data_IF_264139046949
#
_entry.id   IF_264139046949
#
_cell.length_a   1.000
_cell.length_b   1.000
_cell.length_c   1.000
_cell.angle_alpha   90.00
_cell.angle_beta   90.00
_cell.angle_gamma   90.00
#
_symmetry.space_group_name_H-M   'P 1'
#
loop_
_entity.id
_entity.type
_entity.pdbx_description
1 polymer ?
#
# COMPACT_ATOMS: atom_id res chain seq x y z
N UNK A 1 30.14 62.75 57.56
CA UNK A 1 29.69 63.42 58.35
C UNK A 1 28.10 62.66 59.29
N UNK A 2 28.09 63.11 60.52
CA UNK A 2 28.54 63.89 61.53
C UNK A 2 28.51 63.17 63.25
N UNK A 3 29.97 63.43 64.06
CA UNK A 3 29.45 64.40 65.03
C UNK A 3 28.60 64.14 65.94
N UNK A 4 29.07 64.18 66.79
CA UNK A 4 28.71 64.56 68.42
C UNK A 4 29.23 64.34 69.78
N UNK A 5 30.21 64.79 70.40
CA UNK A 5 30.17 65.81 70.94
C UNK A 5 29.10 65.66 72.40
N UNK A 6 29.89 66.18 73.31
CA UNK A 6 29.06 66.42 74.77
C UNK A 6 30.13 65.77 75.70
N UNK A 7 31.01 66.39 76.62
CA UNK A 7 31.13 67.68 77.42
C UNK A 7 30.58 67.12 79.39
N UNK A 8 31.46 68.10 80.27
CA UNK A 8 31.12 68.35 81.31
C UNK A 8 30.35 66.89 82.40
N UNK A 9 30.46 67.36 84.04
CA UNK A 9 31.19 68.72 84.71
C UNK A 9 30.78 68.32 86.04
N UNK A 10 32.22 67.80 87.42
CA UNK A 10 32.32 68.98 88.51
C UNK A 10 30.78 69.32 89.50
N UNK A 11 31.69 68.49 90.58
CA UNK A 11 31.07 68.98 91.78
C UNK A 11 31.37 67.76 92.93
N UNK A 12 32.00 67.87 93.65
CA UNK A 12 32.65 68.59 95.00
C UNK A 12 31.85 67.94 96.19
N UNK A 13 33.00 67.90 97.20
CA UNK A 13 32.58 67.94 98.70
C UNK A 13 31.04 67.12 99.26
N UNK A 14 31.39 65.60 100.29
CA UNK A 14 31.14 65.96 101.42
C UNK A 14 32.00 64.41 102.12
N UNK A 15 32.60 64.79 102.93
CA UNK A 15 33.25 63.94 104.03
C UNK A 15 32.36 64.03 105.57
N UNK A 16 32.48 62.39 105.68
CA UNK A 16 32.73 62.75 106.94
C UNK A 16 32.49 60.43 107.59
N UNK A 17 33.44 60.38 108.17
CA UNK A 17 33.48 59.00 109.49
C UNK A 17 33.99 57.65 108.72
N UNK A 18 34.95 57.40 108.43
CA UNK A 18 35.29 56.87 109.51
C UNK A 18 35.01 55.06 109.65
N UNK A 19 35.18 54.07 108.80
CA UNK A 19 36.19 53.03 109.49
C UNK A 19 36.98 52.30 108.66
N UNK A 20 38.46 52.89 108.81
CA UNK A 20 39.55 51.62 108.40
C UNK A 20 39.25 50.32 109.14
N UNK A 21 38.42 49.55 108.04
CA UNK A 21 39.42 47.77 107.76
C UNK A 21 40.46 47.87 107.06
N UNK A 22 41.60 47.73 107.59
CA UNK A 22 42.49 47.22 107.02
C UNK A 22 42.39 46.09 106.29
N UNK A 23 41.84 46.20 104.73
CA UNK A 23 42.20 45.10 103.93
C UNK A 23 43.72 45.45 104.38
N UNK A 24 43.72 43.95 104.85
CA UNK A 24 45.73 43.57 104.72
C UNK A 24 46.23 43.64 102.74
N UNK A 25 47.25 43.93 102.75
CA UNK A 25 48.18 43.76 101.66
C UNK A 25 47.52 42.25 101.26
N UNK A 26 47.44 41.34 101.53
CA UNK A 26 47.12 40.23 100.95
C UNK A 26 45.60 40.14 100.56
N UNK A 27 44.61 40.80 100.85
CA UNK A 27 43.43 41.03 100.55
C UNK A 27 43.09 42.02 99.54
N UNK A 28 44.24 43.02 99.09
CA UNK A 28 44.27 43.70 97.62
C UNK A 28 44.90 42.36 96.73
N UNK A 29 45.77 41.78 96.86
CA UNK A 29 46.70 41.09 95.91
C UNK A 29 45.41 40.18 95.79
N UNK A 30 44.43 39.50 96.81
CA UNK A 30 43.46 38.16 96.47
C UNK A 30 42.26 38.87 95.62
N UNK A 31 42.23 39.89 95.75
CA UNK A 31 41.45 40.85 94.66
C UNK A 31 41.47 41.02 93.38
N UNK A 32 42.56 41.24 93.42
CA UNK A 32 43.71 41.41 91.98
C UNK A 32 43.71 40.37 91.67
N UNK A 33 44.14 38.98 92.04
CA UNK A 33 44.07 37.79 91.42
C UNK A 33 43.18 37.09 90.91
N UNK A 34 42.06 37.62 91.94
CA UNK A 34 40.41 36.87 91.52
C UNK A 34 39.83 37.79 90.45
N UNK A 35 40.11 39.19 90.03
CA UNK A 35 39.63 39.38 88.74
C UNK A 35 40.64 39.73 87.51
N UNK A 36 42.20 38.72 88.00
CA UNK A 36 43.14 38.30 86.91
C UNK A 36 42.66 36.70 86.21
N UNK A 37 42.19 35.91 87.60
CA UNK A 37 41.16 34.62 87.11
C UNK A 37 40.16 34.86 86.46
N UNK A 38 38.93 36.04 86.85
CA UNK A 38 38.07 36.66 85.87
C UNK A 38 38.31 36.38 84.48
N UNK A 39 39.05 37.13 84.29
CA UNK A 39 39.51 37.89 82.78
C UNK A 39 40.25 36.57 82.34
N UNK A 40 40.67 36.13 82.81
CA UNK A 40 41.69 34.86 81.99
C UNK A 40 40.28 33.67 82.09
N UNK A 41 39.45 33.56 82.94
CA UNK A 41 38.45 32.11 82.45
C UNK A 41 37.36 33.25 81.64
N UNK A 42 37.50 34.56 81.35
CA UNK A 42 36.89 35.41 80.51
C UNK A 42 37.15 34.62 78.92
N UNK A 43 38.41 35.10 78.91
CA UNK A 43 39.22 34.99 77.51
C UNK A 43 39.14 33.35 77.29
N UNK A 44 39.20 32.50 78.36
CA UNK A 44 39.37 31.04 77.91
C UNK A 44 37.88 30.67 77.30
N UNK A 45 37.03 31.08 77.77
CA UNK A 45 35.70 30.69 77.52
C UNK A 45 35.59 31.32 76.13
N UNK A 46 35.74 32.59 75.64
CA UNK A 46 35.84 33.19 74.06
C UNK A 46 36.90 32.73 73.39
N UNK A 47 37.80 31.76 74.00
CA UNK A 47 38.84 31.31 72.83
C UNK A 47 37.85 29.67 72.91
N UNK A 48 37.31 29.24 73.66
CA UNK A 48 36.50 27.60 73.61
C UNK A 48 35.76 28.31 72.25
N UNK A 49 34.61 29.24 72.67
CA UNK A 49 33.57 29.70 71.71
C UNK A 49 33.77 30.05 70.10
N UNK A 50 35.50 30.51 70.00
CA UNK A 50 35.74 30.72 68.48
C UNK A 50 36.15 29.74 68.36
N UNK A 51 36.57 28.77 68.90
CA UNK A 51 37.26 27.26 68.61
C UNK A 51 35.83 26.49 68.18
N UNK A 52 34.78 26.36 69.03
CA UNK A 52 33.96 25.77 68.70
C UNK A 52 33.11 26.03 67.41
N UNK A 53 32.84 27.58 67.37
CA UNK A 53 32.40 28.04 65.88
C UNK A 53 33.43 27.91 64.91
N UNK A 54 34.61 28.17 65.19
CA UNK A 54 35.64 27.27 63.90
C UNK A 54 34.64 25.87 63.46
N UNK A 55 34.95 25.13 64.77
CA UNK A 55 35.20 23.65 64.26
C UNK A 55 33.70 23.18 63.61
N UNK A 56 32.65 24.52 63.86
CA UNK A 56 31.47 23.96 63.40
C UNK A 56 31.05 24.43 61.90
N UNK A 57 32.29 25.56 61.29
CA UNK A 57 31.92 26.14 60.82
C UNK A 57 32.96 25.48 59.57
N UNK A 58 33.44 24.84 59.59
CA UNK A 58 34.57 23.66 58.96
C UNK A 58 33.65 22.31 58.81
N UNK A 59 33.23 22.03 59.68
CA UNK A 59 31.99 21.11 59.55
C UNK A 59 30.71 21.21 58.23
N UNK A 60 30.32 22.78 58.73
CA UNK A 60 29.25 23.24 57.47
C UNK A 60 29.92 23.09 56.09
N UNK A 61 31.35 23.75 56.42
CA UNK A 61 31.96 23.76 54.85
C UNK A 61 32.15 22.53 54.57
N UNK A 62 32.86 21.34 55.05
CA UNK A 62 32.63 19.79 54.73
C UNK A 62 31.15 19.25 53.80
N UNK A 63 30.11 19.48 54.24
CA UNK A 63 28.77 19.33 54.53
C UNK A 63 28.09 19.87 52.72
N UNK A 64 28.98 21.04 53.31
CA UNK A 64 28.59 22.11 51.29
C UNK A 64 29.34 21.68 50.41
N UNK A 65 30.27 21.11 50.11
CA UNK A 65 31.18 20.59 49.48
C UNK A 65 30.80 19.23 48.96
N UNK A 66 30.52 18.24 49.81
CA UNK A 66 29.86 17.28 49.52
C UNK A 66 28.64 17.04 49.28
N UNK A 67 27.63 18.32 49.22
CA UNK A 67 26.41 18.19 48.93
C UNK A 67 26.10 19.06 47.02
N UNK A 68 27.17 20.56 47.26
CA UNK A 68 27.73 20.55 45.96
C UNK A 68 28.23 19.53 45.02
N UNK A 69 29.23 18.56 45.28
CA UNK A 69 29.85 17.23 44.57
C UNK A 69 28.77 16.23 44.31
N UNK A 70 27.86 16.52 45.12
CA UNK A 70 26.72 15.49 44.47
C UNK A 70 25.84 15.29 43.58
N UNK A 71 25.51 17.20 44.21
CA UNK A 71 24.85 17.99 43.23
C UNK A 71 25.29 18.40 41.89
N UNK A 72 26.61 18.30 41.19
CA UNK A 72 27.57 18.27 40.28
C UNK A 72 27.67 16.64 39.43
N UNK A 73 27.28 15.67 40.25
CA UNK A 73 27.63 14.36 39.39
C UNK A 73 26.21 14.36 39.42
N UNK A 74 25.10 14.65 40.28
CA UNK A 74 23.46 13.91 39.61
C UNK A 74 23.32 15.21 38.35
N UNK A 75 23.33 16.06 38.46
CA UNK A 75 23.34 17.22 37.15
C UNK A 75 24.21 16.64 35.95
N UNK A 76 25.48 15.68 36.02
CA UNK A 76 25.85 15.46 35.16
C UNK A 76 25.38 14.34 34.50
N UNK A 77 24.54 13.15 35.41
CA UNK A 77 24.06 12.29 35.27
C UNK A 77 22.62 12.54 34.10
N UNK A 78 22.13 13.49 34.71
CA UNK A 78 20.75 13.99 33.97
C UNK A 78 21.16 14.59 33.05
N UNK A 79 22.44 15.37 32.65
CA UNK A 79 22.74 16.14 31.02
C UNK A 79 23.29 14.59 30.67
N UNK A 80 23.70 13.69 31.05
CA UNK A 80 24.36 12.36 29.95
C UNK A 80 23.03 11.68 29.94
N UNK A 81 21.95 11.77 30.12
CA UNK A 81 20.61 10.91 29.73
C UNK A 81 20.03 12.15 29.03
N UNK A 82 19.85 12.87 28.95
CA UNK A 82 19.34 13.98 27.72
C UNK A 82 20.42 13.81 26.90
N UNK A 83 21.61 14.25 26.84
CA UNK A 83 22.37 14.10 25.59
C UNK A 83 22.17 12.72 25.13
N UNK A 84 21.86 11.43 25.58
CA UNK A 84 21.65 10.40 24.42
C UNK A 84 20.58 10.39 24.42
N UNK A 85 19.34 11.07 24.76
CA UNK A 85 18.13 10.74 24.24
C UNK A 85 17.92 11.82 23.20
N UNK A 86 18.57 12.63 23.13
CA UNK A 86 19.06 14.08 22.30
C UNK A 86 19.54 13.34 21.05
N UNK A 87 20.79 12.27 21.05
CA UNK A 87 21.29 12.15 19.79
C UNK A 87 20.49 10.50 19.37
N UNK A 88 19.92 10.03 20.34
CA UNK A 88 18.55 9.16 19.61
C UNK A 88 17.72 9.74 18.80
N UNK A 89 16.87 10.88 19.03
CA UNK A 89 16.17 11.33 18.53
C UNK A 89 16.53 12.05 17.05
N UNK A 90 17.59 12.43 17.04
CA UNK A 90 18.77 13.10 16.49
C UNK A 90 18.76 11.95 14.91
N UNK A 91 19.65 10.69 14.87
CA UNK A 91 19.55 9.65 14.46
C UNK A 91 18.16 8.99 14.02
N UNK A 92 17.39 9.14 14.60
CA UNK A 92 15.81 9.15 14.23
C UNK A 92 14.89 9.80 13.51
N UNK A 93 15.87 10.92 13.36
CA UNK A 93 15.18 12.05 12.35
C UNK A 93 15.90 11.97 11.41
N UNK A 94 17.22 12.12 11.69
CA UNK A 94 18.05 11.75 9.74
C UNK A 94 17.79 10.37 9.39
N UNK A 95 17.32 9.50 9.96
CA UNK A 95 16.25 8.33 9.14
C UNK A 95 15.42 8.50 8.75
N UNK A 96 14.45 9.15 9.41
CA UNK A 96 13.32 9.64 8.62
C UNK A 96 12.96 10.50 7.52
N UNK A 97 14.01 11.63 7.61
CA UNK A 97 14.52 12.57 6.32
C UNK A 97 15.28 11.47 5.20
N UNK A 98 16.25 10.49 5.45
CA UNK A 98 16.45 9.81 4.52
C UNK A 98 15.33 8.84 3.93
N UNK A 99 14.09 8.14 4.75
CA UNK A 99 13.02 7.48 3.88
C UNK A 99 12.33 8.80 3.20
N UNK A 100 11.97 9.91 3.49
CA UNK A 100 11.25 10.72 2.89
C UNK A 100 12.05 11.04 1.65
N UNK A 101 13.14 11.35 1.57
CA UNK A 101 13.64 11.85 0.24
C UNK A 101 14.12 10.21 -0.80
N UNK A 102 14.52 9.05 -0.29
CA UNK A 102 14.26 8.38 -0.72
C UNK A 102 13.03 7.69 -1.73
N UNK A 103 11.45 7.86 -0.69
CA UNK A 103 10.29 7.88 -0.95
C UNK A 103 9.88 8.39 -2.09
N UNK A 104 10.60 10.32 -2.39
CA UNK A 104 10.12 10.56 -3.35
C UNK A 104 11.09 10.88 -4.57
N UNK A 105 12.21 10.28 -4.44
CA UNK A 105 12.87 9.67 -5.34
C UNK A 105 12.31 8.59 -6.46
N UNK A 106 11.63 7.59 -5.40
CA UNK A 106 10.91 6.54 -5.66
C UNK A 106 9.71 7.22 -6.78
N UNK A 107 8.75 7.89 -5.94
CA UNK A 107 7.59 8.69 -6.86
C UNK A 107 8.38 8.98 -8.07
N UNK A 108 9.30 10.11 -7.97
CA UNK A 108 10.00 10.68 -9.41
C UNK A 108 10.26 9.80 -10.70
N UNK A 109 10.72 8.69 -10.07
CA UNK A 109 11.09 7.17 -11.20
C UNK A 109 9.95 6.92 -11.45
N UNK A 110 9.03 6.73 -10.55
CA UNK A 110 7.54 5.68 -11.12
C UNK A 110 7.00 6.63 -11.98
N UNK A 111 6.88 8.07 -11.56
CA UNK A 111 6.29 9.22 -12.45
C UNK A 111 6.82 9.15 -13.82
N UNK A 112 8.02 8.73 -13.93
CA UNK A 112 9.16 9.03 -15.12
C UNK A 112 8.76 7.34 -16.03
N UNK A 113 8.87 6.57 -15.06
CA UNK A 113 8.28 5.64 -16.32
C UNK A 113 6.86 5.20 -16.90
N UNK A 114 5.71 5.87 -15.87
CA UNK A 114 4.78 5.73 -15.90
C UNK A 114 4.45 6.95 -17.24
N UNK A 115 4.82 8.32 -17.27
CA UNK A 115 4.95 9.04 -18.16
C UNK A 115 5.24 8.49 -19.55
N UNK A 116 6.95 7.72 -19.35
CA UNK A 116 7.36 7.19 -20.55
C UNK A 116 6.45 5.95 -21.47
N UNK A 117 5.48 5.07 -20.57
CA UNK A 117 4.44 4.58 -21.08
C UNK A 117 3.86 5.22 -21.60
N UNK A 118 3.15 5.99 -21.35
CA UNK A 118 2.21 6.48 -21.53
C UNK A 118 2.29 7.35 -23.15
N UNK A 119 3.41 8.02 -22.56
CA UNK A 119 4.13 8.71 -24.47
C UNK A 119 3.90 7.43 -25.16
N UNK A 120 4.55 6.19 -24.69
CA UNK A 120 5.19 5.27 -25.99
C UNK A 120 3.66 4.93 -26.96
N UNK A 121 2.64 4.49 -25.62
CA UNK A 121 1.33 4.10 -26.26
C UNK A 121 0.64 5.42 -27.05
N UNK A 122 0.73 6.54 -26.68
CA UNK A 122 0.09 7.53 -27.77
C UNK A 122 1.18 7.81 -28.61
N UNK A 123 2.50 7.50 -28.87
CA UNK A 123 3.03 7.47 -30.82
C UNK A 123 2.54 5.81 -31.51
N UNK A 124 2.06 5.03 -30.60
CA UNK A 124 2.04 3.99 -31.39
C UNK A 124 0.78 4.04 -31.85
N UNK A 125 -0.59 4.94 -30.72
CA UNK A 125 -1.71 4.86 -31.55
C UNK A 125 -1.50 5.98 -32.68
N UNK A 126 -1.18 7.32 -32.48
CA UNK A 126 -1.00 8.17 -33.46
C UNK A 126 -0.54 7.48 -34.90
N UNK A 127 0.47 6.52 -34.95
CA UNK A 127 1.11 5.72 -35.79
C UNK A 127 0.28 4.91 -36.48
N UNK A 128 -0.38 4.30 -35.78
CA UNK A 128 -1.78 3.25 -36.43
C UNK A 128 -2.72 4.27 -37.14
N UNK A 129 -3.22 5.47 -36.38
CA UNK A 129 -4.16 6.43 -36.45
C UNK A 129 -3.31 7.18 -38.24
N UNK A 130 -2.25 7.33 -37.80
CA UNK A 130 -1.77 8.07 -39.52
C UNK A 130 -1.45 7.06 -41.00
N UNK A 131 -0.96 5.33 -40.25
CA UNK A 131 -1.33 4.26 -41.24
C UNK A 131 -2.95 4.10 -41.82
N UNK A 132 -3.59 4.67 -40.55
CA UNK A 132 -5.28 4.23 -41.17
C UNK A 132 -5.95 5.38 -41.85
N UNK A 133 -5.08 6.54 -42.07
CA UNK A 133 -5.58 7.85 -42.64
C UNK A 133 -4.62 7.26 -44.16
N UNK A 134 -3.98 7.27 -44.31
CA UNK A 134 -3.15 6.66 -45.79
C UNK A 134 -4.09 5.83 -46.05
N UNK A 135 -4.04 4.53 -45.69
CA UNK A 135 -5.02 3.35 -46.12
C UNK A 135 -6.50 4.10 -46.61
N UNK A 136 -7.45 4.92 -45.83
CA UNK A 136 -8.05 5.51 -46.12
C UNK A 136 -7.95 6.91 -47.41
N UNK A 137 -7.08 7.25 -47.38
CA UNK A 137 -6.57 8.18 -48.51
C UNK A 137 -6.34 7.66 -49.61
N UNK A 138 -5.73 6.17 -49.53
CA UNK A 138 -5.51 5.68 -51.09
C UNK A 138 -7.23 4.76 -51.36
N UNK A 139 -7.92 4.54 -50.42
CA UNK A 139 -9.24 3.71 -51.16
C UNK A 139 -9.61 4.62 -51.66
N UNK A 140 -9.61 6.23 -51.22
CA UNK A 140 -10.65 7.23 -51.78
C UNK A 140 -10.02 7.14 -53.07
N UNK A 141 -8.94 7.77 -53.34
CA UNK A 141 -7.98 8.07 -54.82
C UNK A 141 -8.98 6.50 -55.85
N UNK A 142 -8.66 5.68 -55.37
CA UNK A 142 -9.01 4.44 -55.50
C UNK A 142 -10.81 4.19 -56.16
N UNK A 143 -11.07 4.67 -55.26
CA UNK A 143 -12.94 5.15 -55.84
C UNK A 143 -12.95 6.03 -56.27
N UNK A 144 -12.41 7.07 -56.41
CA UNK A 144 -12.83 8.37 -57.36
C UNK A 144 -12.21 7.74 -58.71
N UNK A 145 -11.22 7.26 -59.25
CA UNK A 145 -10.31 6.51 -60.28
C UNK A 145 -11.80 4.95 -60.90
N UNK A 146 -12.14 4.46 -60.01
CA UNK A 146 -13.74 3.97 -60.48
C UNK A 146 -14.72 4.44 -60.71
N UNK A 147 -15.29 5.38 -60.51
CA UNK A 147 -16.13 6.81 -60.62
C UNK A 147 -15.74 7.03 -61.90
N UNK A 148 -14.85 7.25 -61.70
CA UNK A 148 -14.54 7.94 -63.67
C UNK A 148 -13.97 6.88 -64.62
N UNK A 149 -13.78 5.50 -64.19
CA UNK A 149 -13.89 4.24 -65.27
C UNK A 149 -15.36 4.13 -65.20
N UNK A 150 -16.44 4.22 -64.81
CA UNK A 150 -17.56 4.27 -64.54
C UNK A 150 -18.79 5.06 -65.35
N UNK A 151 -18.13 6.54 -65.23
CA UNK A 151 -19.05 7.85 -66.20
C UNK A 151 -18.29 7.09 -67.92
N UNK A 152 -16.98 6.77 -68.24
CA UNK A 152 -16.44 6.76 -69.24
C UNK A 152 -17.05 5.55 -69.92
N UNK A 153 -17.03 4.67 -69.24
CA UNK A 153 -18.29 2.98 -69.75
C UNK A 153 -19.25 3.31 -70.00
N UNK A 154 -20.33 4.12 -69.32
CA UNK A 154 -21.72 4.74 -69.91
C UNK A 154 -21.34 5.21 -70.74
N UNK A 155 -20.58 6.73 -71.09
CA UNK A 155 -20.12 7.32 -72.52
C UNK A 155 -19.99 6.13 -73.43
N UNK A 156 -19.03 5.63 -73.52
CA UNK A 156 -19.15 4.47 -74.79
C UNK A 156 -20.10 3.59 -74.54
N UNK A 157 -20.87 3.15 -74.02
CA UNK A 157 -22.17 2.38 -73.81
C UNK A 157 -22.61 3.34 -75.06
N UNK A 158 -23.30 4.61 -74.68
CA UNK A 158 -24.12 5.57 -75.72
C UNK A 158 -23.93 5.39 -77.22
N UNK A 159 -22.12 5.93 -76.94
CA UNK A 159 -21.63 6.02 -78.06
C UNK A 159 -21.93 4.63 -79.29
N UNK A 160 -21.75 3.45 -78.66
CA UNK A 160 -21.72 2.41 -79.29
C UNK A 160 -23.31 1.98 -79.43
N UNK A 161 -24.18 2.41 -79.08
CA UNK A 161 -25.05 2.21 -79.34
C UNK A 161 -26.02 3.23 -80.20
N UNK A 162 -25.97 4.71 -80.57
CA UNK A 162 -25.85 5.28 -81.24
C UNK A 162 -25.07 4.78 -82.33
N UNK A 163 -23.19 4.49 -82.87
CA UNK A 163 -22.94 3.86 -83.84
C UNK A 163 -24.15 2.62 -84.12
N UNK A 164 -24.40 1.64 -83.78
CA UNK A 164 -25.37 0.31 -84.73
C UNK A 164 -26.64 1.25 -85.09
N UNK A 165 -27.45 2.19 -84.07
CA UNK A 165 -28.53 2.86 -84.54
C UNK A 165 -28.47 3.10 -86.18
N UNK A 166 -27.24 4.38 -86.12
CA UNK A 166 -26.71 4.35 -87.73
C UNK A 166 -25.88 3.41 -88.24
N UNK A 167 -25.70 2.55 -88.01
CA UNK A 167 -25.38 1.12 -88.90
C UNK A 167 -26.94 0.35 -89.40
N UNK A 168 -27.62 0.30 -88.54
CA UNK A 168 -28.70 0.25 -88.95
C UNK A 168 -29.77 0.50 -89.91
N UNK A 169 -29.65 1.82 -89.38
CA UNK A 169 -30.16 3.02 -90.59
C UNK A 169 -29.59 2.96 -91.68
N UNK A 170 -28.07 3.04 -92.19
CA UNK A 170 -27.56 3.05 -92.87
C UNK A 170 -27.90 1.87 -94.07
N UNK A 171 -28.13 0.58 -93.14
CA UNK A 171 -28.31 -0.72 -93.64
C UNK A 171 -30.07 -0.79 -93.98
N UNK A 172 -30.78 -0.37 -93.33
CA UNK A 172 -32.08 -0.41 -94.21
C UNK A 172 -32.07 0.58 -95.02
N UNK A 173 -31.54 1.76 -95.44
CA UNK A 173 -31.66 2.42 -96.52
C UNK A 173 -30.74 1.77 -97.75
N UNK A 174 -29.41 0.94 -97.77
CA UNK A 174 -28.84 -0.17 -98.91
C UNK A 174 -29.91 -1.12 -98.95
N UNK A 175 -30.60 -1.78 -98.00
CA UNK A 175 -30.99 -2.83 -98.89
C UNK A 175 -32.57 -1.99 -99.66
N UNK A 176 -32.69 -0.81 -99.28
CA UNK A 176 -34.08 -0.12 -99.91
C UNK A 176 -33.60 0.11 -101.23
N UNK A 177 -32.24 0.56 -101.23
CA UNK A 177 -31.66 0.88 -102.66
C UNK A 177 -31.32 -0.15 -103.19
N UNK A 178 -30.90 -1.25 -102.56
CA UNK A 178 -30.87 -2.81 -103.66
C UNK A 178 -32.12 -3.42 -103.87
N UNK A 179 -33.15 -2.89 -103.45
CA UNK A 179 -34.60 -3.28 -103.79
C UNK A 179 -34.77 -2.44 -105.09
N UNK A 180 -34.97 -1.43 -104.79
CA UNK A 180 -34.92 -0.30 -106.05
C UNK A 180 -34.04 -0.79 -107.30
N UNK A 181 -32.95 -0.51 -107.56
CA UNK A 181 -32.03 -1.34 -108.66
C UNK A 181 -32.98 -3.01 -108.52
N UNK A 182 -32.59 -3.93 -107.67
CA UNK A 182 -33.13 -5.54 -108.50
C UNK A 182 -34.52 -5.07 -109.35
N UNK A 183 -35.44 -4.28 -108.94
CA UNK A 183 -36.63 -3.88 -109.43
C UNK A 183 -36.01 -3.56 -110.94
N UNK A 184 -35.47 -2.43 -111.27
CA UNK A 184 -35.01 -1.83 -112.41
C UNK A 184 -34.41 -2.87 -113.17
N UNK A 185 -33.03 -3.65 -112.83
CA UNK A 185 -32.75 -4.70 -113.58
C UNK A 185 -33.56 -5.87 -113.90
N UNK A 186 -34.96 -5.94 -112.80
CA UNK A 186 -35.32 -7.03 -113.23
C UNK A 186 -36.68 -6.29 -114.97
N UNK A 187 -37.11 -5.38 -114.58
CA UNK A 187 -37.83 -4.82 -115.34
C UNK A 187 -37.04 -4.86 -117.24
N UNK A 188 -35.90 -4.39 -116.66
CA UNK A 188 -34.46 -4.23 -117.82
C UNK A 188 -34.69 -5.86 -118.63
N UNK A 189 -34.45 -6.62 -117.42
CA UNK A 189 -33.76 -8.05 -117.91
C UNK A 189 -34.92 -8.99 -118.93
N UNK A 190 -36.58 -8.35 -118.70
CA UNK A 190 -37.63 -8.76 -119.08
C UNK A 190 -37.73 -7.96 -120.06
N UNK A 191 -37.46 -6.94 -120.45
CA UNK A 191 -37.31 -6.38 -121.76
C UNK A 191 -36.37 -6.85 -122.65
N UNK A 192 -35.17 -7.51 -122.44
CA UNK A 192 -34.12 -7.83 -123.15
C UNK A 192 -34.47 -9.76 -123.66
N UNK A 193 -34.71 -10.17 -122.56
CA UNK A 193 -35.39 -11.62 -122.65
C UNK A 193 -36.84 -11.74 -123.82
N UNK A 194 -37.53 -10.97 -123.71
CA UNK A 194 -38.27 -10.49 -125.05
C UNK A 194 -37.76 -10.04 -126.71
N UNK A 195 -37.18 -9.68 -126.38
CA UNK A 195 -36.12 -9.13 -127.64
C UNK A 195 -35.19 -10.57 -128.14
N UNK A 196 -34.60 -11.01 -127.49
CA UNK A 196 -33.73 -12.12 -127.79
C UNK A 196 -34.60 -13.28 -127.93
N UNK A 197 -35.59 -13.98 -127.59
CA UNK A 197 -36.38 -14.52 -127.33
C UNK A 197 -36.95 -14.43 -129.19
N UNK A 198 -37.17 -13.14 -129.67
CA UNK A 198 -37.51 -12.78 -130.77
C UNK A 198 -36.66 -13.04 -131.76
N UNK A 199 -35.29 -12.64 -131.73
CA UNK A 199 -33.79 -13.46 -132.26
C UNK A 199 -33.68 -14.66 -132.40
N UNK A 200 -34.28 -15.41 -131.28
CA UNK A 200 -33.39 -16.88 -131.28
C UNK A 200 -34.42 -17.81 -132.33
N UNK A 201 -36.12 -17.30 -132.76
CA UNK A 201 -36.94 -17.55 -133.49
C UNK A 201 -36.61 -17.87 -134.27
N UNK A 202 -35.42 -16.93 -135.67
CA UNK A 202 -35.47 -16.20 -136.88
C UNK A 202 -33.65 -17.29 -136.93
N UNK A 203 -33.40 -17.74 -135.80
CA UNK A 203 -32.00 -18.40 -136.31
C UNK A 203 -32.15 -20.05 -136.54
N UNK A 204 -33.26 -20.51 -135.37
CA UNK A 204 -33.20 -22.02 -135.43
C UNK A 204 -34.16 -22.54 -136.57
N UNK A 205 -34.48 -21.97 -137.44
CA UNK A 205 -35.56 -22.16 -138.91
C UNK A 205 -33.95 -22.09 -140.13
N UNK A 206 -32.94 -21.30 -139.40
CA UNK A 206 -31.57 -21.35 -140.85
C UNK A 206 -30.94 -22.38 -140.14
N UNK A 207 -30.39 -22.97 -139.20
CA UNK A 207 -29.33 -24.20 -138.44
C UNK A 207 -30.01 -24.89 -138.67
N UNK A 208 -31.35 -25.57 -139.35
CA UNK A 208 -31.82 -27.08 -139.20
C UNK A 208 -31.07 -27.85 -140.76
N UNK A 209 -31.07 -27.19 -141.35
CA UNK A 209 -31.12 -27.48 -143.40
C UNK A 209 -29.24 -27.70 -143.37
N UNK A 210 -28.91 -27.11 -142.40
CA UNK A 210 -26.99 -27.00 -142.94
C UNK A 210 -26.29 -28.17 -142.48
N UNK A 211 -26.80 -29.54 -141.52
CA UNK A 211 -26.18 -30.02 -140.54
C UNK A 211 -26.09 -31.57 -141.35
N UNK A 212 -27.36 -31.09 -142.18
CA UNK A 212 -27.23 -32.77 -142.74
C UNK A 212 -26.56 -33.48 -143.97
N UNK A 213 -25.30 -32.52 -144.00
CA UNK A 213 -24.43 -33.13 -145.56
C UNK A 213 -23.17 -32.80 -144.44
N UNK A 214 -22.61 -34.31 -144.07
CA UNK A 214 -21.09 -34.74 -144.54
C UNK A 214 -20.48 -35.12 -143.74
N UNK A 215 -19.93 -36.73 -144.59
CA UNK A 215 -19.51 -38.28 -143.78
C UNK A 215 -18.38 -38.24 -143.02
N UNK A 216 -18.10 -39.62 -142.28
CA UNK A 216 -17.58 -40.88 -142.96
C UNK A 216 -15.87 -40.94 -141.96
N UNK A 217 -15.67 -41.92 -141.07
CA UNK A 217 -14.75 -43.44 -141.21
C UNK A 217 -13.39 -42.95 -141.46
N UNK A 218 -12.81 -41.80 -141.57
CA UNK A 218 -11.28 -41.59 -141.14
C UNK A 218 -10.82 -41.44 -140.08
N UNK A 219 -11.77 -40.95 -138.94
CA UNK A 219 -11.78 -40.21 -137.44
C UNK A 219 -11.45 -41.70 -137.04
N UNK A 220 -12.39 -43.17 -137.45
CA UNK A 220 -12.42 -44.34 -136.41
C UNK A 220 -11.66 -45.00 -136.28
N UNK A 221 -10.43 -44.98 -137.10
CA UNK A 221 -8.79 -45.35 -136.79
C UNK A 221 -8.25 -44.76 -135.95
N UNK A 222 -8.06 -43.41 -136.11
CA UNK A 222 -7.35 -42.70 -135.14
C UNK A 222 -7.90 -42.82 -133.59
N UNK A 223 -9.61 -42.89 -133.72
CA UNK A 223 -10.03 -43.36 -132.13
C UNK A 223 -9.32 -44.30 -131.37
N UNK A 224 -9.04 -45.38 -132.09
CA UNK A 224 -8.75 -46.90 -131.51
C UNK A 224 -7.18 -46.70 -130.60
N UNK A 225 -6.53 -45.97 -131.42
CA UNK A 225 -4.85 -45.94 -130.91
C UNK A 225 -5.10 -44.44 -129.93
N UNK A 226 -5.54 -43.33 -130.22
CA UNK A 226 -6.32 -42.71 -129.22
C UNK A 226 -7.16 -43.38 -128.00
N UNK A 227 -7.97 -44.18 -127.92
CA UNK A 227 -8.30 -45.27 -127.22
C UNK A 227 -6.75 -45.89 -126.01
N UNK A 228 -6.62 -46.92 -126.51
CA UNK A 228 -5.39 -47.12 -126.25
C UNK A 228 -4.51 -46.14 -124.88
N UNK A 229 -3.86 -45.22 -125.71
CA UNK A 229 -3.05 -44.00 -125.47
C UNK A 229 -3.89 -43.65 -124.56
N UNK A 230 -5.07 -43.31 -123.94
CA UNK A 230 -6.08 -42.44 -123.20
C UNK A 230 -6.17 -43.95 -121.84
N UNK A 231 -5.89 -44.95 -122.43
CA UNK A 231 -6.40 -45.81 -121.01
C UNK A 231 -4.95 -46.41 -120.59
N UNK A 232 -3.84 -45.82 -120.59
CA UNK A 232 -2.62 -46.47 -120.23
C UNK A 232 -2.02 -45.13 -119.39
N UNK A 233 -2.66 -43.47 -120.01
CA UNK A 233 -2.64 -42.46 -119.42
C UNK A 233 -3.46 -42.58 -118.12
N UNK A 234 -4.64 -42.82 -118.45
CA UNK A 234 -6.02 -42.93 -117.45
C UNK A 234 -5.29 -43.79 -115.59
N UNK A 235 -4.65 -44.76 -116.11
CA UNK A 235 -3.88 -45.64 -114.89
C UNK A 235 -3.07 -45.35 -114.71
N UNK A 236 -2.03 -44.65 -115.06
CA UNK A 236 -1.07 -43.19 -114.42
C UNK A 236 -1.27 -42.41 -113.59
N UNK A 237 -2.58 -41.86 -114.43
CA UNK A 237 -3.06 -40.18 -113.62
C UNK A 237 -4.04 -41.06 -112.29
N UNK A 238 -4.39 -42.00 -112.52
CA UNK A 238 -4.98 -43.01 -111.19
C UNK A 238 -3.85 -42.81 -110.08
N UNK A 239 -3.02 -43.62 -110.58
CA UNK A 239 -1.93 -44.11 -109.63
C UNK A 239 -1.22 -42.69 -108.91
N UNK A 240 -0.83 -41.47 -109.91
CA UNK A 240 -0.70 -40.05 -109.71
C UNK A 240 -1.48 -39.64 -108.66
N UNK A 241 -2.51 -39.61 -108.46
CA UNK A 241 -3.99 -39.41 -107.98
C UNK A 241 -4.06 -39.95 -106.35
N UNK A 242 -3.63 -41.23 -106.39
CA UNK A 242 -3.52 -42.01 -105.14
C UNK A 242 -2.45 -41.60 -104.56
N UNK A 243 -1.11 -41.90 -105.27
CA UNK A 243 0.18 -41.33 -104.64
C UNK A 243 0.22 -39.75 -103.99
N UNK A 244 -0.98 -38.88 -104.44
CA UNK A 244 -1.10 -37.59 -104.19
C UNK A 244 -1.78 -37.46 -102.82
N UNK A 245 -2.85 -37.98 -102.62
CA UNK A 245 -3.90 -38.97 -101.76
C UNK A 245 -3.60 -38.86 -100.34
N UNK A 246 -2.32 -39.99 -100.61
CA UNK A 246 -1.68 -40.40 -99.18
C UNK A 246 -0.60 -39.36 -99.15
N UNK A 247 0.09 -38.98 -99.98
CA UNK A 247 0.68 -37.88 -99.39
C UNK A 247 0.69 -36.71 -98.74
N UNK A 248 -1.23 -36.34 -98.88
CA UNK A 248 -1.75 -35.35 -99.23
C UNK A 248 -2.48 -35.40 -96.85
N UNK A 249 -2.87 -37.04 -96.74
CA UNK A 249 -3.23 -37.50 -95.45
C UNK A 249 -1.83 -37.53 -94.90
N UNK A 250 -0.60 -37.95 -95.19
CA UNK A 250 0.48 -38.08 -94.63
C UNK A 250 0.91 -36.97 -94.10
N UNK A 251 0.85 -35.25 -94.72
CA UNK A 251 1.05 -34.62 -94.47
C UNK A 251 -0.23 -33.51 -93.76
N UNK A 252 -0.77 -34.14 -93.90
CA UNK A 252 -2.28 -33.63 -92.22
C UNK A 252 -1.60 -33.99 -91.56
N UNK A 253 -1.62 -35.44 -91.30
CA UNK A 253 -0.96 -36.24 -90.07
C UNK A 253 0.35 -35.49 -89.11
N UNK A 254 1.29 -35.47 -90.24
CA UNK A 254 2.40 -34.53 -89.65
C UNK A 254 1.97 -33.20 -88.98
N UNK A 255 1.04 -32.43 -89.83
CA UNK A 255 0.98 -30.97 -89.26
C UNK A 255 -0.01 -31.35 -87.76
N UNK A 256 -0.54 -32.31 -87.74
CA UNK A 256 -1.76 -32.19 -86.57
C UNK A 256 -0.47 -32.93 -85.27
N UNK A 257 0.21 -33.52 -85.41
CA UNK A 257 0.94 -34.46 -84.64
C UNK A 257 2.30 -32.80 -84.03
N UNK A 258 2.73 -32.45 -84.75
CA UNK A 258 3.47 -31.41 -84.12
C UNK A 258 2.61 -30.49 -83.37
N UNK A 259 0.70 -29.82 -84.20
CA UNK A 259 0.36 -28.95 -83.09
C UNK A 259 0.30 -29.82 -81.45
N UNK A 260 0.12 -31.33 -81.76
CA UNK A 260 -0.28 -32.22 -80.92
C UNK A 260 1.08 -32.10 -79.60
N UNK A 261 2.32 -32.12 -79.93
CA UNK A 261 3.63 -32.00 -79.80
C UNK A 261 3.70 -30.42 -78.52
N UNK A 262 3.32 -29.49 -79.71
CA UNK A 262 3.36 -28.18 -79.18
C UNK A 262 2.32 -28.17 -78.11
N UNK A 263 1.42 -28.50 -77.92
CA UNK A 263 0.37 -28.34 -76.77
C UNK A 263 0.78 -29.10 -75.64
N UNK A 264 1.49 -30.23 -76.01
CA UNK A 264 1.68 -31.02 -74.81
C UNK A 264 3.09 -30.27 -74.34
N UNK A 265 3.93 -29.84 -75.16
CA UNK A 265 5.40 -29.01 -74.65
C UNK A 265 5.10 -27.95 -73.71
N UNK A 266 3.90 -27.13 -74.09
CA UNK A 266 3.56 -25.85 -73.21
C UNK A 266 2.51 -26.73 -72.08
N UNK A 267 1.86 -27.79 -71.93
CA UNK A 267 1.25 -28.37 -70.91
C UNK A 267 2.50 -28.77 -69.70
N UNK A 268 3.54 -29.42 -70.24
CA UNK A 268 4.11 -29.53 -69.81
C UNK A 268 5.17 -28.65 -68.77
N UNK A 269 5.47 -27.58 -69.60
CA UNK A 269 6.43 -26.41 -69.16
C UNK A 269 5.32 -25.88 -67.73
N UNK A 270 4.04 -25.75 -68.10
CA UNK A 270 3.04 -25.14 -66.85
C UNK A 270 2.66 -25.87 -65.70
N UNK A 271 3.31 -27.50 -66.22
CA UNK A 271 2.97 -28.23 -64.99
C UNK A 271 4.18 -28.07 -63.78
N UNK A 272 5.41 -28.26 -64.75
CA UNK A 272 6.73 -27.98 -64.34
C UNK A 272 6.76 -27.27 -63.21
N UNK A 273 6.46 -25.53 -63.68
CA UNK A 273 6.28 -24.12 -63.11
C UNK A 273 5.37 -24.25 -61.51
N UNK A 274 4.46 -24.71 -61.73
CA UNK A 274 3.07 -25.32 -61.07
C UNK A 274 3.90 -25.87 -60.05
N UNK A 275 4.65 -27.08 -60.31
CA UNK A 275 4.88 -28.03 -59.36
C UNK A 275 6.06 -27.21 -58.40
N UNK A 276 7.09 -26.45 -59.31
CA UNK A 276 8.09 -25.28 -58.91
C UNK A 276 7.58 -24.39 -57.75
N UNK A 277 6.52 -23.70 -58.22
CA UNK A 277 5.91 -22.96 -57.31
C UNK A 277 5.06 -23.98 -55.63
N UNK A 278 4.67 -24.46 -56.34
CA UNK A 278 4.65 -25.45 -55.01
C UNK A 278 5.68 -26.09 -54.14
N UNK A 279 6.39 -26.11 -54.93
CA UNK A 279 8.25 -26.60 -53.61
C UNK A 279 8.25 -25.75 -52.96
N UNK A 280 8.43 -24.24 -53.81
CA UNK A 280 8.95 -22.65 -52.86
C UNK A 280 7.45 -23.12 -51.70
N UNK A 281 6.84 -22.99 -52.24
CA UNK A 281 5.53 -22.57 -51.10
C UNK A 281 5.73 -23.51 -49.95
N UNK A 282 5.72 -25.26 -50.02
CA UNK A 282 6.24 -26.48 -49.30
C UNK A 282 7.06 -25.94 -48.63
N UNK A 283 8.38 -25.99 -48.86
CA UNK A 283 9.55 -25.41 -48.25
C UNK A 283 9.47 -23.80 -47.24
N UNK A 284 9.07 -23.15 -47.50
CA UNK A 284 8.67 -22.04 -47.00
C UNK A 284 7.69 -21.89 -45.74
N UNK A 285 7.09 -22.75 -45.86
CA UNK A 285 5.81 -23.47 -44.66
C UNK A 285 6.99 -24.31 -43.78
N UNK A 286 7.40 -25.54 -44.68
CA UNK A 286 7.96 -26.06 -43.52
C UNK A 286 9.35 -25.32 -42.83
N UNK A 287 10.32 -24.18 -43.37
CA UNK A 287 10.73 -23.17 -42.85
C UNK A 287 9.69 -22.66 -41.40
N UNK A 288 8.47 -21.73 -41.38
CA UNK A 288 8.18 -21.40 -40.73
C UNK A 288 7.65 -22.85 -39.54
N UNK A 289 7.12 -23.74 -39.89
CA UNK A 289 7.18 -24.68 -38.75
C UNK A 289 7.88 -24.74 -37.84
N UNK A 290 9.58 -25.27 -38.51
CA UNK A 290 11.11 -25.45 -37.74
C UNK A 290 10.75 -24.26 -36.87
N UNK A 291 10.71 -23.19 -37.34
CA UNK A 291 10.69 -21.71 -36.52
C UNK A 291 10.02 -21.51 -35.52
N UNK A 292 8.73 -21.89 -35.63
CA UNK A 292 7.65 -21.99 -34.85
C UNK A 292 8.14 -22.71 -33.92
N UNK A 293 8.08 -24.09 -34.18
CA UNK A 293 8.60 -25.15 -33.33
C UNK A 293 9.83 -24.98 -32.18
N UNK A 294 10.88 -24.07 -32.55
CA UNK A 294 11.89 -23.64 -32.11
C UNK A 294 11.96 -22.94 -31.12
N UNK A 295 10.94 -21.93 -31.39
CA UNK A 295 10.78 -20.12 -30.41
C UNK A 295 9.39 -21.23 -29.53
N UNK A 296 8.71 -22.46 -29.94
CA UNK A 296 7.44 -22.96 -28.63
C UNK A 296 8.35 -23.80 -27.87
N UNK A 297 9.52 -24.38 -28.27
CA UNK A 297 10.78 -25.18 -27.52
C UNK A 297 11.45 -24.06 -26.55
N UNK A 298 11.95 -23.00 -26.87
CA UNK A 298 12.66 -22.01 -25.90
C UNK A 298 11.56 -21.83 -24.94
N UNK A 299 10.43 -20.96 -25.24
CA UNK A 299 9.83 -20.76 -24.19
C UNK A 299 9.05 -21.81 -23.54
N UNK A 300 9.14 -22.82 -23.96
CA UNK A 300 8.54 -23.99 -23.00
C UNK A 300 9.85 -24.12 -21.69
N UNK A 301 10.85 -24.34 -22.56
CA UNK A 301 12.06 -24.36 -21.31
C UNK A 301 12.28 -23.30 -20.22
N UNK A 302 12.00 -21.76 -21.00
CA UNK A 302 12.09 -20.62 -19.83
C UNK A 302 10.67 -20.83 -19.10
N UNK A 303 9.69 -21.10 -19.31
CA UNK A 303 8.68 -21.29 -18.54
C UNK A 303 8.75 -22.78 -17.32
N UNK A 304 9.43 -23.58 -18.22
CA UNK A 304 9.76 -24.65 -17.19
C UNK A 304 11.28 -24.34 -15.86
N UNK A 305 11.97 -23.69 -16.66
CA UNK A 305 13.60 -22.80 -15.68
C UNK A 305 12.40 -21.74 -14.45
N UNK A 306 11.18 -21.12 -15.04
CA UNK A 306 10.90 -20.38 -14.17
C UNK A 306 10.23 -20.40 -13.28
N UNK A 307 9.39 -21.98 -13.52
CA UNK A 307 8.44 -22.48 -12.47
C UNK A 307 9.20 -23.13 -11.50
N UNK A 308 10.55 -23.88 -11.68
CA UNK A 308 11.75 -24.03 -10.60
C UNK A 308 12.36 -23.29 -10.14
N UNK A 309 12.04 -21.70 -10.86
CA UNK A 309 13.31 -20.63 -9.49
C UNK A 309 11.28 -20.63 -8.72
N UNK A 310 10.44 -20.35 -9.29
CA UNK A 310 9.26 -20.12 -7.71
C UNK A 310 9.34 -20.87 -6.81
N UNK A 311 9.50 -21.89 -7.55
CA UNK A 311 9.41 -23.03 -6.45
C UNK A 311 10.29 -23.40 -5.37
N UNK A 312 11.85 -22.76 -5.74
CA UNK A 312 12.97 -22.75 -4.99
C UNK A 312 12.40 -21.45 -3.76
N UNK A 313 11.96 -20.04 -4.66
CA UNK A 313 12.29 -19.38 -3.47
C UNK A 313 10.70 -19.46 -2.58
N UNK A 314 9.55 -19.98 -3.34
CA UNK A 314 8.85 -20.53 -1.77
C UNK A 314 8.77 -21.18 -0.76
N UNK A 315 9.82 -22.19 -1.36
CA UNK A 315 10.34 -23.67 -0.57
C UNK A 315 11.41 -22.45 0.50
N UNK A 316 12.15 -21.86 -0.15
CA UNK A 316 12.99 -20.80 0.90
C UNK A 316 12.16 -20.31 1.65
N UNK A 317 11.12 -19.20 1.58
CA UNK A 317 10.48 -18.44 2.15
C UNK A 317 9.31 -19.25 3.02
N UNK A 318 9.28 -20.38 2.93
CA UNK A 318 8.23 -21.57 3.84
C UNK A 318 9.51 -21.55 4.73
N UNK A 319 10.53 -22.05 4.49
CA UNK A 319 11.66 -22.26 5.29
C UNK A 319 11.44 -21.15 6.36
N UNK A 320 12.52 -19.72 5.94
CA UNK A 320 12.91 -19.25 7.12
C UNK A 320 10.82 -18.44 7.67
N UNK A 321 9.84 -18.59 6.87
CA UNK A 321 8.67 -18.23 7.95
C UNK A 321 8.80 -19.04 8.71
N UNK A 322 9.35 -20.56 8.99
CA UNK A 322 8.78 -21.93 9.51
C UNK A 322 9.90 -21.19 11.00
N UNK A 323 11.16 -21.18 10.74
CA UNK A 323 12.05 -20.63 11.73
C UNK A 323 11.52 -19.04 12.42
N UNK A 324 11.13 -18.47 11.85
CA UNK A 324 10.54 -17.58 12.57
C UNK A 324 9.26 -17.44 13.73
N UNK A 325 8.47 -18.61 13.07
CA UNK A 325 7.18 -18.83 13.98
C UNK A 325 7.87 -19.47 15.14
N UNK A 326 8.85 -20.44 14.96
CA UNK A 326 9.52 -21.63 15.61
C UNK A 326 9.90 -20.28 17.11
N UNK A 327 10.67 -18.95 16.59
CA UNK A 327 11.32 -18.21 17.09
C UNK A 327 10.69 -17.29 18.19
N UNK A 328 9.53 -17.06 17.75
CA UNK A 328 7.86 -16.10 18.32
C UNK A 328 7.12 -17.01 19.37
N UNK A 329 6.72 -18.08 18.90
CA UNK A 329 6.31 -19.01 19.61
C UNK A 329 7.21 -19.39 21.28
N UNK A 330 8.45 -19.48 21.06
CA UNK A 330 9.34 -19.15 22.35
C UNK A 330 9.19 -18.57 22.94
N UNK A 331 9.62 -16.74 21.99
CA UNK A 331 9.43 -15.81 23.13
C UNK A 331 7.83 -16.08 23.69
N UNK A 332 6.41 -15.90 22.83
CA UNK A 332 5.80 -16.23 23.68
C UNK A 332 5.43 -17.07 24.85
N UNK A 333 5.80 -18.16 24.84
CA UNK A 333 6.26 -19.19 25.90
C UNK A 333 7.06 -18.75 27.06
N UNK A 334 8.07 -17.86 27.18
CA UNK A 334 8.96 -16.92 28.20
C UNK A 334 7.65 -15.70 28.86
N UNK A 335 7.32 -14.99 27.61
CA UNK A 335 6.51 -13.80 28.18
C UNK A 335 5.05 -14.68 29.23
N UNK A 336 4.64 -15.92 28.99
CA UNK A 336 3.83 -16.58 29.85
C UNK A 336 4.19 -17.20 30.75
N UNK A 337 5.40 -17.28 30.94
CA UNK A 337 5.98 -17.45 32.18
C UNK A 337 6.68 -16.61 33.36
N UNK A 338 7.15 -15.38 32.58
CA UNK A 338 6.74 -13.86 33.08
C UNK A 338 5.84 -13.42 33.71
N UNK A 339 4.61 -13.61 33.27
CA UNK A 339 3.28 -12.90 33.48
C UNK A 339 2.93 -13.80 34.47
N UNK A 340 2.65 -15.66 34.33
CA UNK A 340 2.70 -16.18 35.41
C UNK A 340 3.40 -15.97 37.03
N UNK A 341 4.11 -15.34 37.16
CA UNK A 341 5.64 -14.58 38.17
C UNK A 341 5.06 -13.47 38.12
N UNK A 342 4.54 -12.49 38.05
CA UNK A 342 3.92 -11.16 37.96
C UNK A 342 2.60 -11.74 38.75
N UNK A 343 1.62 -12.78 38.36
CA UNK A 343 -0.16 -13.09 39.11
C UNK A 343 0.22 -13.65 40.21
N UNK A 344 1.73 -14.48 40.42
CA UNK A 344 1.78 -15.22 41.92
C UNK A 344 2.31 -14.21 42.52
N UNK A 345 2.85 -13.31 42.69
CA UNK A 345 3.37 -12.08 43.17
C UNK A 345 2.27 -10.88 43.45
N UNK A 346 1.50 -10.83 42.79
CA UNK A 346 0.59 -10.05 42.56
C UNK A 346 -0.85 -10.61 43.50
N UNK A 347 -0.74 -12.07 43.72
CA UNK A 347 -1.75 -12.82 44.77
C UNK A 347 -1.10 -12.82 46.25
N UNK A 348 0.44 -12.81 46.12
CA UNK A 348 0.81 -12.86 47.40
C UNK A 348 0.62 -11.34 48.07
N UNK A 349 0.53 -10.21 47.48
CA UNK A 349 0.69 -9.12 47.34
C UNK A 349 -1.14 -8.47 48.59
N UNK A 350 -1.89 -9.30 46.96
CA UNK A 350 -3.01 -9.68 48.01
C UNK A 350 -3.42 -10.08 49.30
N UNK A 351 -3.04 -11.70 49.40
CA UNK A 351 -3.13 -12.09 50.33
C UNK A 351 -2.43 -11.92 51.63
N UNK A 352 -1.38 -11.42 51.20
CA UNK A 352 -0.34 -10.19 52.50
C UNK A 352 -1.71 -9.01 53.31
N UNK A 353 -1.69 -8.41 52.38
CA UNK A 353 -2.65 -7.05 52.50
C UNK A 353 -3.86 -7.42 53.02
N UNK A 354 -4.73 -8.66 52.60
CA UNK A 354 -5.95 -9.12 53.23
C UNK A 354 -5.63 -9.85 54.62
N UNK A 355 -4.76 -10.29 54.66
CA UNK A 355 -3.96 -10.73 56.06
C UNK A 355 -3.83 -9.27 57.42
N UNK A 356 -3.13 -8.45 56.67
CA UNK A 356 -2.95 -7.43 57.52
C UNK A 356 -4.32 -6.78 57.55
N UNK A 357 -4.91 -6.78 56.59
CA UNK A 357 -6.49 -5.74 56.80
C UNK A 357 -7.40 -6.67 58.21
N UNK A 358 -7.42 -8.02 57.91
CA UNK A 358 -7.89 -9.01 59.00
C UNK A 358 -7.17 -8.87 60.26
N UNK A 359 -5.69 -8.51 60.64
CA UNK A 359 -5.27 -7.83 61.81
C UNK A 359 -6.21 -6.76 62.58
N UNK A 360 -6.37 -5.52 61.51
CA UNK A 360 -6.51 -4.47 61.53
C UNK A 360 -8.01 -4.68 62.04
N UNK A 361 -8.81 -5.27 61.71
CA UNK A 361 -10.14 -5.67 62.49
C UNK A 361 -10.34 -6.28 63.25
N UNK A 362 -9.52 -7.15 63.84
CA UNK A 362 -9.51 -7.93 64.98
C UNK A 362 -8.88 -6.94 65.75
N UNK A 363 -7.73 -6.51 65.70
CA UNK A 363 -7.24 -5.44 66.57
C UNK A 363 -8.45 -4.65 67.63
N UNK A 364 -9.43 -3.77 65.87
CA UNK A 364 -10.23 -2.81 66.58
C UNK A 364 -11.89 -3.76 66.86
N UNK A 365 -11.77 -4.86 67.15
CA UNK A 365 -12.90 -6.18 67.88
C UNK A 365 -12.33 -5.53 68.78
N UNK A 366 -10.88 -6.44 69.50
CA UNK A 366 -10.22 -6.54 70.91
C UNK A 366 -10.21 -4.85 71.65
N UNK A 367 -10.00 -4.01 70.96
CA UNK A 367 -10.44 -2.65 71.56
C UNK A 367 -12.00 -1.95 71.86
N UNK A 368 -13.09 -2.47 71.55
CA UNK A 368 -14.07 -2.11 71.40
C UNK A 368 -14.57 -2.73 72.44
N UNK A 369 -14.31 -4.58 72.68
CA UNK A 369 -14.45 -5.58 73.72
C UNK A 369 -14.08 -4.54 74.96
N UNK A 370 -12.32 -4.22 74.33
CA UNK A 370 -11.71 -3.60 76.13
C UNK A 370 -12.96 -2.47 76.48
N UNK A 371 -13.22 -1.48 75.44
CA UNK A 371 -13.82 0.17 75.77
C UNK A 371 -14.92 -0.31 76.40
N UNK A 372 -16.11 -1.58 76.11
CA UNK A 372 -16.61 -2.34 77.03
C UNK A 372 -16.97 -2.43 78.08
N UNK A 373 -16.02 -3.22 78.34
CA UNK A 373 -15.60 -4.00 79.83
C UNK A 373 -14.91 -2.57 80.77
N UNK A 374 -14.11 -1.58 80.10
CA UNK A 374 -13.35 -0.45 80.78
C UNK A 374 -14.83 -0.08 81.30
N UNK A 375 -16.00 1.04 80.45
CA UNK A 375 -17.08 1.69 80.68
C UNK A 375 -17.65 0.75 81.97
N UNK A 376 -17.74 -0.34 81.62
CA UNK A 376 -19.07 -1.27 82.12
C UNK A 376 -18.63 -1.16 83.73
N UNK A 377 -16.81 -1.64 83.82
CA UNK A 377 -16.02 -1.46 85.58
C UNK A 377 -16.44 -0.13 85.89
N UNK A 378 -15.78 0.89 84.96
CA UNK A 378 -15.89 2.17 85.18
C UNK A 378 -16.95 2.76 86.36
N UNK A 379 -18.60 2.28 85.69
CA UNK A 379 -19.04 2.58 85.81
C UNK A 379 -20.22 1.86 87.62
N UNK A 380 -19.70 0.67 87.59
CA UNK A 380 -19.44 0.07 88.98
C UNK A 380 -18.96 0.91 90.17
N UNK A 381 -17.36 0.58 89.53
CA UNK A 381 -16.33 1.53 90.56
C UNK A 381 -16.94 2.58 91.16
N UNK A 382 -17.63 3.92 89.78
CA UNK A 382 -17.82 4.91 90.24
C UNK A 382 -19.29 4.52 91.50
N UNK A 383 -20.20 3.36 91.12
CA UNK A 383 -21.37 3.68 91.72
C UNK A 383 -20.93 3.00 93.41
N UNK A 384 -20.27 2.75 93.27
CA UNK A 384 -19.59 1.74 94.84
C UNK A 384 -18.90 3.28 95.80
N UNK A 385 -17.99 3.51 94.57
CA UNK A 385 -17.12 4.88 95.57
C UNK A 385 -18.20 5.69 95.76
N UNK A 386 -19.33 6.44 94.81
CA UNK A 386 -20.64 7.30 94.97
C UNK A 386 -21.35 6.43 96.58
N UNK A 387 -21.95 4.89 96.66
CA UNK A 387 -22.38 4.64 97.66
C UNK A 387 -21.48 4.63 99.12
N UNK A 388 -20.19 4.16 99.28
CA UNK A 388 -19.38 4.59 100.04
C UNK A 388 -19.40 6.21 100.76
N UNK A 389 -18.83 7.21 99.52
CA UNK A 389 -19.07 7.92 100.31
C UNK A 389 -20.57 8.94 100.61
N UNK A 390 -21.70 8.54 100.38
CA UNK A 390 -22.84 8.68 100.91
C UNK A 390 -23.37 8.51 102.75
N UNK A 391 -22.12 6.47 102.41
CA UNK A 391 -22.65 5.96 103.77
C UNK A 391 -21.40 6.71 104.98
N UNK A 392 -20.19 7.13 104.50
CA UNK A 392 -19.26 7.68 105.24
C UNK A 392 -20.13 9.44 105.35
N UNK A 393 -20.66 9.73 104.53
CA UNK A 393 -21.34 11.44 104.94
C UNK A 393 -22.56 11.17 106.00
N UNK A 394 -23.10 9.77 105.89
CA UNK A 394 -24.07 9.25 107.12
C UNK A 394 -23.50 9.49 108.42
N UNK A 395 -22.33 8.95 108.49
CA UNK A 395 -21.97 8.22 108.94
C UNK A 395 -21.35 9.73 110.57
N UNK A 396 -21.14 10.96 109.78
CA UNK A 396 -20.89 12.26 110.05
C UNK A 396 -19.44 12.33 109.59
N UNK A 397 -18.76 11.44 109.25
CA UNK A 397 -17.26 11.62 109.14
C UNK A 397 -16.68 12.25 107.76
N UNK A 398 -18.27 12.95 106.72
CA UNK A 398 -17.57 13.50 105.40
C UNK A 398 -18.86 14.70 105.41
N UNK A 399 -18.88 15.36 104.83
CA UNK A 399 -20.07 15.89 104.17
C UNK A 399 -20.57 15.20 102.60
N UNK A 400 -21.84 15.44 102.55
CA UNK A 400 -22.86 14.65 101.34
C UNK A 400 -21.98 15.21 100.53
N UNK A 401 -21.81 14.11 99.37
CA UNK A 401 -21.57 14.49 97.76
C UNK A 401 -22.76 14.83 97.27
N UNK A 402 -22.20 15.71 95.99
CA UNK A 402 -23.10 16.41 94.89
C UNK A 402 -23.59 14.93 93.96
N UNK A 403 -25.06 14.96 94.01
CA UNK A 403 -25.97 13.96 93.36
C UNK A 403 -24.97 13.91 91.54
N UNK A 404 -25.22 12.28 92.02
CA UNK A 404 -23.81 11.65 90.71
C UNK A 404 -25.38 10.77 90.21
N UNK A 405 -25.57 10.71 88.72
CA UNK A 405 -26.25 9.64 88.28
C UNK A 405 -25.60 8.73 86.98
N UNK A 406 -26.02 7.10 87.07
CA UNK A 406 -25.60 6.17 86.73
C UNK A 406 -26.47 5.89 85.52
N UNK A 407 -27.36 6.35 85.32
CA UNK A 407 -28.35 6.04 83.92
C UNK A 407 -28.24 7.21 83.03
N UNK A 408 -28.41 6.98 81.96
CA UNK A 408 -27.95 7.73 80.97
C UNK A 408 -29.42 8.83 80.69
N UNK A 409 -29.05 9.38 81.16
CA UNK A 409 -30.29 11.01 81.19
C UNK A 409 -29.59 12.29 80.67
N UNK A 410 -30.39 13.14 79.90
CA UNK A 410 -29.85 14.00 78.68
C UNK A 410 -29.94 15.21 79.78
N UNK A 411 -30.59 14.96 80.98
CA UNK A 411 -30.87 16.29 81.59
C UNK A 411 -29.85 16.63 83.04
N UNK A 412 -29.05 15.25 83.29
CA UNK A 412 -28.56 15.48 84.35
C UNK A 412 -27.10 16.37 84.02
N UNK A 413 -27.15 17.24 85.06
CA UNK A 413 -25.47 17.89 85.11
C UNK A 413 -24.56 17.39 85.74
N UNK A 414 -24.68 16.28 86.31
CA UNK A 414 -23.30 15.15 87.04
C UNK A 414 -23.33 13.68 86.75
N UNK A 415 -23.24 13.47 85.75
CA UNK A 415 -23.57 11.95 84.97
C UNK A 415 -21.99 11.18 84.42
N UNK A 416 -21.87 9.82 85.08
CA UNK A 416 -20.91 9.12 85.28
C UNK A 416 -20.49 8.93 83.94
N UNK A 417 -21.45 8.85 82.49
CA UNK A 417 -21.38 8.62 80.86
C UNK A 417 -20.99 10.33 80.89
N UNK A 418 -21.25 11.33 81.04
CA UNK A 418 -20.34 12.82 80.89
C UNK A 418 -18.42 12.31 81.44
N UNK A 419 -18.26 11.79 82.03
CA UNK A 419 -16.75 11.25 82.43
C UNK A 419 -16.35 10.53 81.18
N UNK A 420 -16.97 9.72 81.13
CA UNK A 420 -16.45 8.81 79.58
C UNK A 420 -16.85 9.00 78.05
N UNK A 421 -17.38 10.58 77.78
CA UNK A 421 -17.48 11.22 76.80
C UNK A 421 -16.39 12.19 76.86
N UNK A 422 -15.92 12.66 78.37
CA UNK A 422 -14.37 13.10 77.77
C UNK A 422 -13.46 12.56 78.22
N UNK A 423 -13.19 11.94 78.70
CA UNK A 423 -12.38 10.50 78.10
C UNK A 423 -12.05 10.37 76.73
N UNK A 424 -12.92 10.53 75.88
CA UNK A 424 -13.10 9.91 74.53
C UNK A 424 -12.83 11.38 74.07
N UNK A 425 -12.62 12.72 74.65
CA UNK A 425 -12.11 13.96 74.30
C UNK A 425 -10.90 14.66 74.61
N UNK A 426 -10.75 13.67 75.61
CA UNK A 426 -9.07 14.14 76.02
C UNK A 426 -8.15 14.02 74.99
N UNK A 427 -7.16 15.50 74.20
CA UNK A 427 -6.49 15.25 73.71
C UNK A 427 -4.90 15.83 74.13
N UNK A 428 -4.12 14.95 74.15
CA UNK A 428 -2.71 15.08 74.60
C UNK A 428 -1.59 15.78 73.28
N UNK A 429 -1.11 17.07 74.13
CA UNK A 429 -0.72 18.01 73.60
C UNK A 429 1.21 17.66 73.76
N UNK A 430 1.50 16.67 72.94
CA UNK A 430 3.01 16.08 73.47
C UNK A 430 3.15 14.78 72.86
N UNK A 431 4.83 14.38 72.82
CA UNK A 431 4.97 13.07 72.62
C UNK A 431 4.38 12.27 73.23
N UNK A 432 3.28 11.10 73.07
CA UNK A 432 2.90 10.10 73.33
C UNK A 432 2.81 8.24 73.00
N UNK A 433 3.69 8.04 74.09
CA UNK A 433 3.00 6.69 73.91
C UNK A 433 2.08 5.83 74.03
N UNK A 434 2.11 4.42 73.17
CA UNK A 434 0.83 3.97 73.06
C UNK A 434 0.12 3.38 74.49
N UNK A 435 1.32 3.40 75.24
CA UNK A 435 0.40 2.57 76.62
C UNK A 435 -0.05 4.41 77.59
N UNK A 436 0.27 4.88 77.54
CA UNK A 436 -0.51 6.30 77.96
C UNK A 436 -1.99 6.57 77.99
N UNK A 437 -2.16 5.73 76.15
CA UNK A 437 -3.37 5.91 75.51
C UNK A 437 -4.89 5.31 76.09
N UNK A 438 -5.95 6.16 76.48
CA UNK A 438 -7.32 5.55 77.04
C UNK A 438 -7.39 4.33 75.88
N UNK A 439 -8.38 3.37 75.90
CA UNK A 439 -8.71 2.34 75.04
C UNK A 439 -9.71 3.23 73.99
N UNK A 440 -10.46 3.90 74.25
CA UNK A 440 -11.27 5.66 73.00
C UNK A 440 -10.03 5.70 72.07
N UNK A 441 -9.29 6.73 73.17
CA UNK A 441 -7.91 7.08 71.74
C UNK A 441 -7.10 5.71 70.90
N UNK A 442 -6.66 4.54 71.95
CA UNK A 442 -6.40 3.21 70.68
C UNK A 442 -7.57 3.35 69.69
N UNK A 443 -8.73 3.11 70.04
CA UNK A 443 -9.48 2.62 68.79
C UNK A 443 -9.45 3.80 67.98
N UNK A 444 -9.28 5.18 67.76
CA UNK A 444 -9.66 5.98 67.20
C UNK A 444 -7.49 6.32 66.27
N UNK A 445 -6.69 5.77 67.02
CA UNK A 445 -5.68 5.82 66.01
C UNK A 445 -5.68 4.31 65.21
N UNK A 446 -6.15 3.19 65.50
CA UNK A 446 -6.15 2.30 64.92
C UNK A 446 -7.36 2.44 63.56
N UNK A 447 -8.44 3.34 63.69
CA UNK A 447 -9.69 3.28 62.78
C UNK A 447 -8.79 4.50 61.49
N UNK A 448 -8.24 5.11 62.08
CA UNK A 448 -6.98 5.99 60.98
C UNK A 448 -6.02 5.43 60.64
N UNK A 449 -5.27 4.57 61.60
CA UNK A 449 -4.33 3.73 60.48
C UNK A 449 -4.70 2.68 59.63
N UNK A 450 -5.81 2.36 59.66
CA UNK A 450 -6.91 1.19 58.71
C UNK A 450 -7.15 1.67 57.71
N UNK A 451 -7.55 3.37 58.25
CA UNK A 451 -8.30 4.26 56.78
C UNK A 451 -7.33 4.81 55.84
N UNK A 452 -5.80 5.21 56.74
CA UNK A 452 -4.68 5.65 55.88
C UNK A 452 -4.27 4.19 55.02
N UNK A 453 -3.94 3.35 55.59
CA UNK A 453 -3.37 1.97 55.09
C UNK A 453 -4.41 1.79 53.31
N UNK A 454 -5.85 1.59 53.68
CA UNK A 454 -6.49 1.56 52.79
C UNK A 454 -6.69 2.62 51.60
N UNK A 455 -5.78 4.02 51.33
CA UNK A 455 -5.85 4.62 50.66
C UNK A 455 -6.87 5.52 51.08
N UNK A 456 -7.55 6.17 52.38
CA UNK A 456 -8.80 6.59 52.42
C UNK A 456 -7.62 8.32 52.58
N UNK A 457 -7.49 9.07 52.09
CA UNK A 457 -7.66 10.32 52.50
C UNK A 457 -8.32 10.78 53.55
N UNK A 458 -7.69 10.99 54.61
CA UNK A 458 -8.02 11.85 55.79
C UNK A 458 -8.19 13.07 55.44
N UNK A 459 -9.31 13.47 54.77
CA UNK A 459 -9.58 14.96 54.42
C UNK A 459 -11.17 15.00 55.29
N UNK A 460 -11.27 15.72 56.60
CA UNK A 460 -12.42 16.44 57.09
C UNK A 460 -12.90 15.05 58.12
N UNK A 461 -13.02 15.82 59.75
CA UNK A 461 -13.81 15.08 60.65
C UNK A 461 -15.33 15.14 59.88
N UNK A 462 -15.37 13.41 59.51
CA UNK A 462 -16.70 12.69 59.45
C UNK A 462 -17.27 12.17 60.87
N UNK A 463 -17.97 12.97 61.36
CA UNK A 463 -18.81 12.71 62.86
C UNK A 463 -19.74 11.63 62.12
N UNK A 464 -19.21 10.13 62.12
CA UNK A 464 -19.89 9.14 62.15
C UNK A 464 -21.11 9.12 63.41
N UNK A 465 -22.30 9.78 63.01
CA UNK A 465 -23.38 9.25 63.88
C UNK A 465 -23.99 8.19 63.94
N UNK A 466 -23.88 7.28 64.50
CA UNK A 466 -24.77 6.18 64.29
C UNK A 466 -26.12 6.11 64.43
#
# INVERSE_FOLDING_TARGET
MPKKKGKGKENKDEKVTSKFANESDAEKAMANAALWESRLNALDKSRVEYRDTARTLARTNETLMNDRFQVERDAMEVISYLKKQDLEKEAMISKLQQQIVDQKQQVVEDNKKLFEAHTQQMDQLQNKMLQKTKEIQLIQEELNRVKEFRKKQVFLENELDDIKDIMNLTNKEHKETLRQLESKFFEEKMRLEREAEQRLSQLTEQAHTEAIMNLNERTRCVFKENIRLNEMVKIYKNDEEHMRESHKILEEKSIQLESEKETNDLLVKEKVSHSRKQRKMISELQRKVENLEKALGHMASEFEAEKEEIKRETEIKMATGKIEIERLQAVIKLKDKEMNRVKKLAKNILDQRTEVELFFLQALDEVRQKIFHSRAHYKQAAQIAYQKLMLDASTGKEDYPKIRTFNKSEHSTNCVYQDMEDADKCMYIGKVNISDLTWEQKEKVLRLLFAKMNGLKTNRYVELKC
#
